data_IF_979226470252
#
_entry.id   IF_979226470252
#
_cell.length_a   1.000
_cell.length_b   1.000
_cell.length_c   1.000
_cell.angle_alpha   90.00
_cell.angle_beta   90.00
_cell.angle_gamma   90.00
#
_symmetry.space_group_name_H-M   'P 1'
#
loop_
_entity.id
_entity.type
_entity.pdbx_description
1 polymer ?
#
# COMPACT_ATOMS: atom_id res chain seq x y z
N UNK A 1 -5.19 -3.09 0.44
CA UNK A 1 -5.60 -3.60 -0.80
C UNK A 1 -4.29 -4.15 -2.11
N UNK A 2 -4.52 -4.93 -2.50
CA UNK A 2 -3.54 -5.05 -3.71
C UNK A 2 -4.36 -5.77 -4.72
N UNK A 3 -3.65 -5.33 -6.06
CA UNK A 3 -4.84 -5.26 -7.37
C UNK A 3 -3.61 -6.67 -8.23
N UNK A 4 -3.78 -7.78 -8.05
CA UNK A 4 -3.37 -8.58 -8.74
C UNK A 4 -3.34 -8.53 -10.13
N UNK A 5 -2.21 -8.21 -11.13
CA UNK A 5 -1.79 -7.67 -12.33
C UNK A 5 -2.23 -8.65 -13.24
N UNK A 6 -1.71 -10.24 -13.00
CA UNK A 6 -2.42 -11.53 -13.92
C UNK A 6 -3.41 -11.63 -13.56
N UNK A 7 -4.37 -11.64 -12.47
CA UNK A 7 -6.05 -11.91 -12.16
C UNK A 7 -6.65 -10.71 -12.30
N UNK A 8 -6.18 -9.41 -12.13
CA UNK A 8 -6.73 -8.82 -12.14
C UNK A 8 -7.98 -8.26 -11.07
N UNK A 9 -7.92 -9.15 -9.90
CA UNK A 9 -8.49 -9.10 -8.79
C UNK A 9 -7.95 -8.36 -7.87
N UNK A 10 -8.71 -7.78 -6.87
CA UNK A 10 -8.15 -7.04 -5.87
C UNK A 10 -8.51 -7.85 -4.33
N UNK A 11 -7.25 -7.61 -3.98
CA UNK A 11 -7.41 -8.65 -2.94
C UNK A 11 -6.85 -7.70 -1.62
N UNK A 12 -7.70 -7.95 -0.54
CA UNK A 12 -7.59 -7.50 1.40
C UNK A 12 -7.35 -8.27 1.59
N UNK A 13 -6.08 -8.28 2.73
CA UNK A 13 -5.49 -9.11 3.17
C UNK A 13 -5.69 -8.49 4.87
N UNK A 14 -6.30 -9.67 5.67
CA UNK A 14 -6.33 -9.01 7.26
C UNK A 14 -5.49 -9.78 7.90
N UNK A 15 -5.07 -9.21 8.36
CA UNK A 15 -3.73 -9.35 9.69
C UNK A 15 -4.70 -8.38 11.27
N UNK A 16 -4.33 -9.51 11.87
CA UNK A 16 -4.30 -9.41 13.41
C UNK A 16 -2.97 -8.85 14.12
N UNK A 17 -3.15 -7.23 14.73
CA UNK A 17 -1.49 -7.18 15.34
C UNK A 17 -1.93 -6.89 16.99
N UNK A 18 -1.18 -7.48 17.98
CA UNK A 18 -0.99 -7.49 19.14
C UNK A 18 0.80 -7.33 19.42
N UNK A 19 0.72 -7.14 20.91
CA UNK A 19 1.86 -6.86 21.29
C UNK A 19 2.94 -7.96 21.12
N UNK A 20 2.51 -9.46 20.97
CA UNK A 20 3.42 -10.82 20.70
C UNK A 20 3.41 -10.73 18.82
N UNK A 21 2.79 -9.64 18.19
CA UNK A 21 3.60 -9.46 16.98
C UNK A 21 1.87 -9.99 16.10
N UNK A 22 2.37 -10.06 14.82
CA UNK A 22 0.95 -10.28 13.54
C UNK A 22 0.47 -11.19 13.07
N UNK A 23 -0.52 -11.62 13.00
CA UNK A 23 -0.74 -12.81 12.54
C UNK A 23 -1.89 -12.38 11.42
N UNK A 24 -1.81 -13.11 10.28
CA UNK A 24 -2.36 -13.20 9.32
C UNK A 24 -3.30 -14.19 9.13
N UNK A 25 -4.50 -13.52 9.04
CA UNK A 25 -6.47 -14.07 9.21
C UNK A 25 -6.66 -15.01 7.74
N UNK A 26 -6.74 -13.95 7.20
CA UNK A 26 -7.60 -14.30 5.75
C UNK A 26 -7.05 -13.19 4.91
N UNK A 27 -7.49 -13.76 3.29
CA UNK A 27 -7.26 -13.01 2.31
C UNK A 27 -8.75 -13.00 1.49
N UNK A 28 -9.16 -11.95 0.87
CA UNK A 28 -10.74 -11.50 0.57
C UNK A 28 -10.14 -11.15 -0.92
N UNK A 29 -11.39 -12.04 -2.28
CA UNK A 29 -11.16 -11.40 -3.22
C UNK A 29 -12.09 -10.09 -2.97
N UNK A 30 -12.26 -8.53 -3.27
CA UNK A 30 -13.00 -8.12 -3.19
C UNK A 30 -13.16 -7.08 -4.56
N UNK A 31 -12.96 -7.29 -5.42
CA UNK A 31 -13.18 -7.22 -6.85
C UNK A 31 -14.41 -6.64 -6.82
N UNK A 32 -15.62 -7.11 -6.51
CA UNK A 32 -16.75 -6.81 -6.46
C UNK A 32 -17.33 -5.93 -5.58
N UNK A 33 -17.02 -5.26 -4.43
CA UNK A 33 -17.09 -4.42 -3.57
C UNK A 33 -16.63 -3.59 -3.20
N UNK A 34 -15.33 -3.73 -3.59
CA UNK A 34 -14.34 -2.42 -3.36
C UNK A 34 -14.76 -0.66 -3.59
N UNK A 35 -15.82 -0.94 -4.70
CA UNK A 35 -16.35 0.08 -5.65
C UNK A 35 -17.12 0.68 -4.72
N UNK A 36 -17.95 0.05 -3.33
CA UNK A 36 -18.91 0.58 -2.68
C UNK A 36 -18.08 1.06 -1.32
N UNK A 37 -18.82 2.13 -0.98
CA UNK A 37 -18.13 1.61 0.32
C UNK A 37 -18.93 1.37 2.08
N UNK A 38 -20.16 0.92 1.48
CA UNK A 38 -21.72 0.39 2.28
C UNK A 38 -20.54 -1.50 2.21
N UNK A 39 -20.75 -1.87 1.00
CA UNK A 39 -20.53 -3.34 1.02
C UNK A 39 -18.77 -3.48 1.69
N UNK A 40 -17.74 -2.71 1.49
CA UNK A 40 -16.52 -2.80 2.16
C UNK A 40 -16.51 -2.70 3.72
N UNK A 41 -17.68 -1.75 3.84
CA UNK A 41 -18.24 -1.42 5.80
C UNK A 41 -18.44 -2.97 6.59
N UNK A 42 -19.41 -3.23 5.60
CA UNK A 42 -19.68 -4.88 5.61
C UNK A 42 -18.62 -6.01 6.08
N UNK A 43 -17.56 -5.88 4.91
CA UNK A 43 -16.41 -6.54 5.10
C UNK A 43 -15.41 -6.41 6.26
N UNK A 44 -15.69 -5.14 6.54
CA UNK A 44 -14.68 -4.64 7.75
C UNK A 44 -15.33 -4.86 9.27
N UNK A 45 -16.84 -5.01 9.33
CA UNK A 45 -17.80 -5.04 9.72
C UNK A 45 -17.67 -6.54 10.56
N UNK A 46 -18.05 -7.66 9.66
CA UNK A 46 -17.70 -8.88 9.63
C UNK A 46 -16.06 -9.65 10.22
N UNK A 47 -15.29 -8.66 9.70
CA UNK A 47 -13.94 -8.89 9.93
C UNK A 47 -13.54 -8.58 11.59
N UNK A 48 -14.10 -7.62 12.19
CA UNK A 48 -14.33 -7.28 13.46
C UNK A 48 -15.33 -8.49 13.80
N UNK A 49 -16.78 -8.64 14.02
CA UNK A 49 -16.51 -9.79 14.55
C UNK A 49 -16.08 -11.29 14.66
N UNK A 50 -15.37 -11.36 13.32
CA UNK A 50 -14.18 -12.51 13.33
C UNK A 50 -13.24 -12.60 14.49
N UNK A 51 -13.18 -11.49 14.79
CA UNK A 51 -12.32 -11.49 15.49
C UNK A 51 -12.39 -11.32 16.92
N UNK A 52 -13.60 -11.04 17.24
CA UNK A 52 -14.07 -10.55 18.18
C UNK A 52 -13.67 -9.11 18.91
N UNK A 53 -15.02 -8.17 18.85
CA UNK A 53 -14.58 -6.78 19.25
C UNK A 53 -13.94 -6.54 20.50
N UNK A 54 -14.14 -7.15 21.31
CA UNK A 54 -13.55 -6.82 22.75
C UNK A 54 -12.01 -7.02 22.38
N UNK A 55 -11.25 -7.39 21.52
CA UNK A 55 -9.85 -8.08 21.15
C UNK A 55 -9.73 -7.13 19.65
N UNK A 56 -10.27 -5.95 19.57
CA UNK A 56 -10.68 -4.74 18.06
C UNK A 56 -10.36 -3.47 19.22
N UNK A 57 -8.96 -3.09 19.23
CA UNK A 57 -9.07 -1.23 19.12
C UNK A 57 -8.97 -0.29 18.45
N UNK A 58 -8.57 -0.91 16.97
CA UNK A 58 -8.32 -0.44 15.66
C UNK A 58 -8.48 -0.90 14.58
N UNK A 59 -9.03 -0.12 13.37
CA UNK A 59 -9.10 -0.81 12.47
C UNK A 59 -8.22 0.41 11.69
N UNK A 60 -7.08 -0.56 10.72
CA UNK A 60 -6.16 0.14 9.89
C UNK A 60 -6.75 -0.03 8.63
N UNK A 61 -6.73 0.98 7.83
CA UNK A 61 -6.93 0.53 6.06
C UNK A 61 -6.37 1.72 5.60
N UNK A 62 -6.24 1.55 3.86
CA UNK A 62 -5.88 2.58 3.10
C UNK A 62 -6.76 3.81 3.23
N UNK A 63 -6.07 4.88 2.17
CA UNK A 63 -6.89 6.05 2.57
C UNK A 63 -7.68 6.08 1.21
N UNK A 64 -7.31 5.30 0.41
CA UNK A 64 -9.15 5.10 -0.85
C UNK A 64 -10.15 5.67 0.15
N UNK A 65 -10.95 6.39 -1.05
CA UNK A 65 -12.30 7.10 -0.41
C UNK A 65 -13.28 6.45 0.31
N UNK A 66 -13.29 5.33 -0.63
CA UNK A 66 -14.48 4.22 -0.49
C UNK A 66 -13.95 3.53 0.93
N UNK A 67 -12.70 3.24 1.02
CA UNK A 67 -12.24 2.57 2.70
C UNK A 67 -11.91 3.91 3.62
N UNK A 68 -11.97 4.99 3.85
CA UNK A 68 -12.41 6.41 4.34
C UNK A 68 -13.84 6.15 4.55
N UNK A 69 -14.82 6.30 3.78
CA UNK A 69 -15.97 6.04 3.98
C UNK A 69 -16.89 5.08 4.58
N UNK A 70 -16.18 3.86 4.29
CA UNK A 70 -16.48 2.64 4.99
C UNK A 70 -15.35 2.14 6.90
N UNK A 71 -14.86 2.63 6.88
CA UNK A 71 -13.80 3.47 8.17
C UNK A 71 -14.83 4.04 9.01
N UNK A 72 -15.12 5.23 8.73
CA UNK A 72 -16.29 6.59 9.29
C UNK A 72 -17.75 5.85 9.44
N UNK A 73 -17.98 4.82 9.00
CA UNK A 73 -19.20 4.50 8.96
C UNK A 73 -19.21 2.78 10.25
N UNK A 74 -17.74 2.19 9.96
CA UNK A 74 -17.59 1.32 11.21
C UNK A 74 -17.61 2.25 12.36
N UNK A 75 -16.59 3.49 12.90
CA UNK A 75 -17.01 3.79 14.07
C UNK A 75 -17.94 4.75 14.24
N UNK A 76 -19.26 4.50 13.93
CA UNK A 76 -20.53 5.36 13.89
C UNK A 76 -21.15 4.35 14.03
N UNK A 77 -21.12 2.71 13.51
CA UNK A 77 -21.67 1.58 14.09
C UNK A 77 -20.96 1.00 15.33
N UNK A 78 -19.67 1.28 15.42
CA UNK A 78 -19.02 0.41 16.84
C UNK A 78 -18.09 1.66 17.31
N UNK A 79 -18.86 2.75 18.57
CA UNK A 79 -18.09 3.67 19.15
C UNK A 79 -16.95 3.46 19.77
N UNK A 80 -16.77 1.95 20.34
CA UNK A 80 -15.69 1.83 20.65
C UNK A 80 -14.41 1.43 19.99
N UNK A 81 -14.30 1.82 18.69
CA UNK A 81 -13.23 1.62 17.72
C UNK A 81 -13.27 2.70 16.90
N UNK A 82 -11.30 2.75 16.82
CA UNK A 82 -11.46 4.13 15.49
C UNK A 82 -11.08 3.58 14.67
N UNK A 83 -11.09 3.64 13.40
CA UNK A 83 -10.62 3.70 12.40
C UNK A 83 -9.33 4.73 11.86
N UNK A 84 -8.26 4.62 11.35
CA UNK A 84 -7.21 5.15 11.09
C UNK A 84 -6.96 4.87 9.97
N UNK A 85 -6.62 5.89 8.60
CA UNK A 85 -5.52 5.38 7.38
C UNK A 85 -4.34 5.38 7.53
N UNK A 86 -3.73 4.22 6.78
CA UNK A 86 -2.23 3.39 6.34
C UNK A 86 -1.40 4.20 6.69
N UNK A 87 -0.59 5.12 7.76
CA UNK A 87 0.69 5.76 7.55
C UNK A 87 1.60 5.58 6.55
N UNK A 88 1.76 3.96 6.40
CA UNK A 88 2.60 3.82 4.93
C UNK A 88 1.79 4.91 3.62
N UNK A 89 0.84 3.95 3.25
CA UNK A 89 0.26 4.73 2.06
C UNK A 89 -0.15 6.15 1.99
N UNK A 90 -0.32 7.10 3.59
CA UNK A 90 -0.21 8.47 3.59
C UNK A 90 1.37 8.89 3.30
N UNK A 91 1.93 8.13 3.45
CA UNK A 91 3.65 8.96 3.11
C UNK A 91 3.93 8.48 1.42
N UNK A 92 3.56 7.58 1.00
CA UNK A 92 3.32 6.94 -0.31
C UNK A 92 2.75 8.54 -1.47
N UNK A 93 1.36 8.61 -0.63
CA UNK A 93 0.43 9.88 -1.43
C UNK A 93 0.96 10.95 -1.37
N UNK A 94 2.12 11.41 -0.39
CA UNK A 94 2.50 12.56 -0.07
C UNK A 94 3.94 12.54 -0.94
N UNK A 95 4.78 11.25 -1.17
CA UNK A 95 5.98 11.69 -1.94
C UNK A 95 5.42 11.53 -3.58
N UNK A 96 4.11 10.83 -3.66
CA UNK A 96 3.51 11.37 -5.10
C UNK A 96 3.51 12.57 -5.48
N UNK A 97 2.19 13.14 -5.30
CA UNK A 97 2.64 14.19 -4.93
C UNK A 97 3.74 15.68 -4.70
N UNK A 98 4.93 15.32 -4.28
CA UNK A 98 6.49 15.75 -3.94
C UNK A 98 6.98 15.43 -5.56
N UNK A 99 6.58 13.97 -6.06
CA UNK A 99 7.34 14.01 -6.90
C UNK A 99 6.76 14.19 -8.57
N UNK A 100 5.45 14.58 -8.32
CA UNK A 100 4.56 15.03 -9.72
C UNK A 100 4.72 16.61 -9.71
N UNK A 101 4.70 17.29 -8.19
CA UNK A 101 3.99 18.58 -8.17
C UNK A 101 4.92 19.72 -8.29
N UNK A 102 6.63 18.68 -7.67
CA UNK A 102 7.54 19.78 -7.76
C UNK A 102 8.51 19.65 -8.74
N UNK A 103 8.42 20.63 -10.10
CA UNK A 103 9.35 20.55 -11.05
C UNK A 103 10.60 19.55 -11.42
N UNK A 104 11.89 20.18 -10.38
CA UNK A 104 12.71 20.17 -9.94
C UNK A 104 13.10 18.19 -9.83
N UNK A 105 12.21 18.18 -8.75
CA UNK A 105 12.15 16.65 -8.20
C UNK A 105 11.43 16.02 -9.09
N UNK A 106 10.40 16.30 -10.10
CA UNK A 106 9.49 15.59 -11.51
C UNK A 106 10.93 15.04 -11.99
N UNK A 107 11.62 16.48 -12.86
CA UNK A 107 12.59 15.92 -13.52
C UNK A 107 13.87 15.50 -12.92
N UNK A 108 14.12 15.66 -12.17
CA UNK A 108 15.39 14.23 -11.75
C UNK A 108 14.73 12.69 -11.63
N UNK A 109 13.99 12.48 -10.88
CA UNK A 109 13.10 11.01 -10.81
C UNK A 109 12.98 10.74 -12.52
N UNK A 110 12.30 11.53 -13.38
CA UNK A 110 12.37 11.12 -14.74
C UNK A 110 13.72 10.77 -15.48
N UNK A 111 15.10 11.26 -14.97
CA UNK A 111 15.88 11.48 -15.63
C UNK A 111 16.95 10.02 -14.63
N UNK A 112 16.49 9.80 -13.13
CA UNK A 112 16.95 8.63 -12.64
C UNK A 112 16.41 7.20 -13.07
N UNK A 113 15.09 7.44 -13.52
CA UNK A 113 14.72 6.28 -13.72
C UNK A 113 15.16 5.86 -14.89
N UNK A 114 15.55 7.04 -15.86
CA UNK A 114 16.13 6.46 -17.36
C UNK A 114 17.38 5.51 -16.96
N UNK A 115 18.07 6.56 -16.81
CA UNK A 115 19.78 5.88 -15.75
C UNK A 115 19.52 4.57 -15.36
N UNK A 116 18.55 4.33 -14.33
CA UNK A 116 18.17 3.37 -13.55
C UNK A 116 17.69 1.85 -14.85
N UNK A 117 16.75 2.34 -15.77
CA UNK A 117 16.27 1.65 -17.13
C UNK A 117 17.53 1.01 -18.26
N UNK A 118 18.30 1.89 -17.92
CA UNK A 118 19.51 1.76 -18.82
C UNK A 118 20.73 0.73 -18.08
N UNK A 119 20.99 1.00 -17.25
CA UNK A 119 21.62 0.41 -15.95
C UNK A 119 21.54 -1.16 -16.30
N UNK A 120 20.12 -1.27 -15.60
CA UNK A 120 19.38 -2.53 -15.74
C UNK A 120 19.49 -3.51 -17.02
N UNK A 121 19.10 -2.85 -18.12
CA UNK A 121 18.80 -3.63 -19.70
C UNK A 121 20.34 -4.02 -20.02
N UNK A 122 21.58 -3.83 -19.29
CA UNK A 122 22.81 -4.92 -20.03
C UNK A 122 23.60 -5.23 -18.33
N UNK A 123 23.47 -6.38 -18.34
CA UNK A 123 24.55 -7.45 -16.98
C UNK A 123 26.06 -6.76 -16.97
N UNK A 124 26.40 -6.38 -18.26
CA UNK A 124 27.50 -5.40 -18.49
C UNK A 124 27.97 -4.32 -17.71
N UNK A 125 26.90 -3.47 -17.90
CA UNK A 125 26.38 -2.35 -17.36
C UNK A 125 26.37 -2.46 -15.49
N UNK A 126 25.11 -3.22 -15.13
CA UNK A 126 24.93 -3.53 -13.93
C UNK A 126 26.29 -3.89 -12.74
N UNK A 127 26.94 -4.65 -14.09
CA UNK A 127 28.08 -5.31 -13.12
C UNK A 127 29.02 -3.98 -13.28
N UNK A 128 29.58 -3.23 -14.02
CA UNK A 128 30.43 -1.92 -13.97
C UNK A 128 29.67 -1.09 -12.94
N UNK A 129 28.63 -1.20 -12.27
CA UNK A 129 28.12 0.33 -11.56
C UNK A 129 28.14 -0.45 -10.25
N UNK A 130 28.08 -1.53 -10.42
CA UNK A 130 28.09 -2.76 -8.85
C UNK A 130 29.79 -2.68 -8.20
N UNK A 131 30.97 -2.81 -9.31
CA UNK A 131 31.86 -2.68 -9.28
C UNK A 131 32.53 -0.84 -8.41
N UNK A 132 32.03 -0.21 -8.89
CA UNK A 132 32.04 1.58 -8.11
C UNK A 132 30.91 1.53 -7.10
N UNK A 133 30.10 0.94 -6.89
CA UNK A 133 29.09 0.96 -5.42
C UNK A 133 29.25 0.36 -4.55
N UNK A 134 30.48 -0.68 -4.36
CA UNK A 134 30.59 -1.80 -3.96
C UNK A 134 29.64 -2.63 -3.60
N UNK A 135 29.40 -3.17 -4.21
CA UNK A 135 27.99 -3.80 -4.96
C UNK A 135 26.62 -3.59 -4.58
N UNK A 136 26.50 -2.35 -4.13
CA UNK A 136 25.08 -2.16 -3.96
C UNK A 136 24.12 -2.06 -5.75
N UNK A 137 23.08 -1.91 -5.39
CA UNK A 137 21.99 -2.15 -6.71
C UNK A 137 21.46 -0.90 -6.09
N UNK A 138 21.00 -0.50 -7.36
CA UNK A 138 20.09 1.07 -7.35
C UNK A 138 18.36 0.28 -7.29
N UNK A 139 17.59 0.74 -6.67
CA UNK A 139 16.19 0.13 -6.52
C UNK A 139 15.69 -0.03 -7.90
N UNK A 140 15.12 -1.01 -8.41
CA UNK A 140 14.31 -1.33 -9.38
C UNK A 140 12.92 -0.94 -9.37
N UNK A 141 12.32 0.20 -9.84
CA UNK A 141 11.13 0.29 -9.87
C UNK A 141 10.12 -0.74 -10.04
N UNK A 142 9.23 -0.85 -8.97
CA UNK A 142 8.45 -2.29 -9.24
C UNK A 142 7.12 -2.15 -9.62
N UNK A 143 6.17 -2.48 -10.04
CA UNK A 143 5.23 -2.47 -10.81
C UNK A 143 4.43 -2.23 -9.43
N UNK A 144 4.29 -2.29 -8.13
CA UNK A 144 3.98 -1.67 -6.75
C UNK A 144 2.91 -0.15 -6.89
N UNK A 145 2.01 -0.43 -6.47
CA UNK A 145 1.24 0.91 -6.32
C UNK A 145 1.75 2.16 -5.75
N UNK A 146 2.64 1.60 -4.89
CA UNK A 146 3.52 2.58 -3.73
C UNK A 146 4.57 3.16 -4.60
N UNK A 147 5.03 3.93 -3.90
CA UNK A 147 6.05 5.90 -4.62
C UNK A 147 7.69 4.72 -4.76
N UNK A 148 7.67 4.09 -5.63
CA UNK A 148 8.78 2.84 -5.76
C UNK A 148 9.85 3.57 -6.89
N UNK A 149 9.21 5.23 -7.02
CA UNK A 149 10.47 5.91 -7.53
C UNK A 149 11.25 6.64 -6.27
N UNK A 150 10.86 6.43 -4.92
CA UNK A 150 11.33 7.19 -4.07
C UNK A 150 11.72 6.03 -2.86
N UNK A 151 11.64 4.64 -2.68
CA UNK A 151 11.82 3.38 -2.08
C UNK A 151 12.11 1.97 -2.67
#
# INVERSE_FOLDING_TARGET
>A
RWLDTITKKEIVKFFVNSSKGSVFIKSMDVSEVVKDANQLFKVLDDMVTEVGEENVVQVLTDSASNYVKAGKLLMAERPQLYWIPCAAHCLDLILEDIGKNIPVVKIALKKSMYINACIHSSVVLLNMMRRFTGRRNLHRPAITRFATSFV
#
